data_IF_128274498632
#
_entry.id   IF_128274498632
#
_cell.length_a   1.000
_cell.length_b   1.000
_cell.length_c   1.000
_cell.angle_alpha   90.00
_cell.angle_beta   90.00
_cell.angle_gamma   90.00
#
_symmetry.space_group_name_H-M   'P 1'
#
loop_
_entity.id
_entity.type
_entity.pdbx_description
1 polymer ?
#
# COMPACT_ATOMS: atom_id res chain seq x y z
N UNK A 1 -4.89 1.62 12.66
CA UNK A 1 -3.53 2.42 12.44
C UNK A 1 -2.35 2.34 13.56
N UNK A 2 -1.14 2.67 13.52
CA UNK A 2 -0.18 3.00 14.78
C UNK A 2 0.74 3.86 14.35
N UNK A 3 0.75 4.84 14.93
CA UNK A 3 1.94 6.15 14.41
C UNK A 3 1.69 6.35 12.97
N UNK A 4 2.59 6.17 11.69
CA UNK A 4 2.66 6.71 10.10
C UNK A 4 2.33 5.02 9.84
N UNK A 5 1.35 4.25 10.30
CA UNK A 5 1.00 2.71 9.62
C UNK A 5 -0.07 2.61 9.69
N UNK A 6 -0.71 1.27 9.04
CA UNK A 6 -1.73 0.93 9.31
C UNK A 6 -1.53 -0.81 9.06
N UNK A 7 -2.48 -1.78 9.92
CA UNK A 7 -2.32 -3.01 9.77
C UNK A 7 -3.65 -3.41 8.73
N UNK A 8 -2.84 -4.42 7.72
CA UNK A 8 -3.96 -4.57 7.13
C UNK A 8 -5.05 -6.12 7.92
N UNK A 9 -6.09 -6.17 8.48
CA UNK A 9 -6.56 -6.95 8.82
C UNK A 9 -6.70 -8.36 8.59
N UNK A 10 -6.11 -8.96 6.96
CA UNK A 10 -6.18 -10.18 6.83
C UNK A 10 -5.06 -10.65 7.21
N UNK A 11 -4.07 -10.08 6.51
CA UNK A 11 -2.63 -10.76 6.38
C UNK A 11 -1.53 -9.57 7.17
N UNK A 12 -2.02 -9.31 8.48
CA UNK A 12 -0.93 -8.65 9.22
C UNK A 12 0.13 -7.69 8.74
N UNK A 13 -0.07 -7.18 7.63
CA UNK A 13 0.75 -6.03 6.94
C UNK A 13 1.07 -5.02 7.44
N UNK A 14 2.61 -4.59 7.68
CA UNK A 14 2.09 -3.12 8.23
C UNK A 14 2.53 -2.29 7.10
N UNK A 15 1.51 -1.58 7.00
CA UNK A 15 1.35 -0.71 5.11
C UNK A 15 1.54 1.28 6.25
N UNK A 16 3.30 1.43 6.02
CA UNK A 16 3.46 2.72 5.68
C UNK A 16 2.39 3.83 4.78
N UNK A 17 2.08 4.94 6.11
CA UNK A 17 0.91 6.07 5.25
C UNK A 17 1.96 7.08 4.65
N UNK A 18 3.04 7.40 4.76
CA UNK A 18 3.92 7.72 4.11
C UNK A 18 4.27 7.40 3.04
N UNK A 19 5.03 6.33 2.37
CA UNK A 19 5.03 5.54 1.66
C UNK A 19 4.36 4.62 0.89
N UNK A 20 3.35 4.26 1.09
CA UNK A 20 2.44 2.94 0.76
C UNK A 20 3.32 1.68 0.58
N UNK A 21 4.56 1.17 1.52
CA UNK A 21 5.35 0.31 1.50
C UNK A 21 5.06 -0.56 2.43
N UNK A 22 4.85 -1.81 2.29
CA UNK A 22 4.90 -2.83 3.44
C UNK A 22 6.55 -2.77 4.07
N UNK A 23 6.12 -2.90 5.27
CA UNK A 23 7.33 -3.02 6.18
C UNK A 23 7.80 -4.61 6.27
N UNK A 24 9.23 -4.81 5.92
CA UNK A 24 10.30 -6.09 6.90
C UNK A 24 8.66 -6.74 7.67
N UNK A 25 8.64 -8.24 7.54
CA UNK A 25 9.33 -9.17 6.52
C UNK A 25 8.36 -9.07 5.13
N UNK A 26 7.74 -8.12 5.04
CA UNK A 26 6.31 -8.52 3.68
C UNK A 26 7.29 -7.06 2.59
N UNK A 27 6.80 -7.35 1.52
CA UNK A 27 7.30 -6.26 0.32
C UNK A 27 6.08 -6.43 -0.60
N UNK A 28 5.73 -5.18 -0.97
CA UNK A 28 4.83 -4.62 -2.05
C UNK A 28 4.14 -3.23 -1.21
N UNK A 29 3.86 -2.04 -2.44
CA UNK A 29 4.02 -1.43 -2.39
C UNK A 29 1.98 -0.71 -2.39
N UNK A 30 0.85 -0.24 -1.83
CA UNK A 30 -0.15 0.51 -1.85
C UNK A 30 -0.06 1.07 -2.70
N UNK A 31 -1.01 1.11 -3.86
CA UNK A 31 -1.26 2.20 -4.57
C UNK A 31 -1.30 3.55 -3.66
N UNK A 32 -1.07 4.70 -4.37
CA UNK A 32 -0.35 6.08 -3.40
C UNK A 32 -1.44 7.00 -4.65
N UNK A 33 -2.00 8.36 -4.15
CA UNK A 33 -3.07 8.75 -4.42
C UNK A 33 -3.02 10.38 -4.42
N UNK A 34 -2.69 11.54 -4.80
CA UNK A 34 -2.29 12.86 -4.42
C UNK A 34 -3.77 13.14 -3.67
N UNK A 35 -4.33 13.79 -2.70
CA UNK A 35 -4.79 14.10 -1.71
C UNK A 35 -4.96 15.64 -1.72
N UNK A 36 -6.64 16.60 -1.96
CA UNK A 36 -6.07 17.45 -1.17
C UNK A 36 -7.13 18.30 -0.19
N UNK A 37 -7.05 18.41 0.79
CA UNK A 37 -7.68 18.92 2.06
C UNK A 37 -8.39 19.95 1.70
N UNK A 38 -9.46 20.46 1.68
CA UNK A 38 -10.15 21.71 1.38
C UNK A 38 -11.18 21.87 2.36
N UNK A 39 -11.08 22.72 3.64
CA UNK A 39 -12.76 23.20 4.07
C UNK A 39 -13.46 21.80 4.90
N UNK A 40 -12.78 20.93 5.42
CA UNK A 40 -13.11 19.69 5.69
C UNK A 40 -13.38 18.64 4.81
N UNK A 41 -13.57 19.09 3.39
CA UNK A 41 -13.55 17.99 2.19
C UNK A 41 -12.21 17.53 1.90
N UNK A 42 -12.37 16.08 1.66
CA UNK A 42 -11.15 15.01 1.34
C UNK A 42 -11.70 15.05 -0.48
N UNK A 43 -10.56 15.27 -1.66
CA UNK A 43 -10.94 14.98 -3.06
C UNK A 43 -9.20 14.30 -2.93
N UNK A 44 -9.04 13.13 -4.16
CA UNK A 44 -8.58 12.30 -4.48
C UNK A 44 -8.01 13.35 -6.32
N UNK A 45 -6.66 13.46 -6.70
CA UNK A 45 -6.57 13.51 -7.99
C UNK A 45 -7.40 12.60 -9.00
N UNK A 46 -8.36 12.86 -9.38
CA UNK A 46 -9.12 12.30 -10.76
C UNK A 46 -8.02 11.74 -11.70
N UNK A 47 -7.14 12.23 -12.03
CA UNK A 47 -6.23 11.86 -13.03
C UNK A 47 -5.31 10.13 -12.79
N UNK A 48 -4.88 10.79 -11.45
CA UNK A 48 -4.33 9.17 -10.57
C UNK A 48 -5.46 8.79 -10.49
N UNK A 49 -6.59 8.58 -9.87
CA UNK A 49 -7.58 8.18 -9.82
C UNK A 49 -8.02 7.02 -10.70
N UNK A 50 -8.28 7.59 -12.09
CA UNK A 50 -8.49 7.16 -13.38
C UNK A 50 -7.78 6.32 -13.93
N UNK A 51 -6.15 5.59 -13.30
CA UNK A 51 -5.20 5.43 -14.28
C UNK A 51 -4.49 4.25 -13.50
N UNK A 52 -3.90 4.80 -12.04
CA UNK A 52 -3.04 3.70 -11.08
C UNK A 52 -3.26 2.92 -10.60
N UNK A 53 -4.68 2.38 -10.46
CA UNK A 53 -4.85 1.19 -10.02
C UNK A 53 -6.39 0.86 -10.48
N UNK A 54 -6.41 0.65 -11.92
CA UNK A 54 -7.57 0.26 -12.65
C UNK A 54 -7.35 -0.92 -13.45
N UNK A 55 -6.52 -1.64 -12.98
CA UNK A 55 -6.03 -3.30 -13.84
C UNK A 55 -5.37 -4.04 -12.37
N UNK A 56 -6.50 -5.02 -12.39
CA UNK A 56 -6.15 -6.33 -11.13
C UNK A 56 -4.51 -6.80 -11.02
N UNK A 57 -3.73 -6.40 -12.14
CA UNK A 57 -2.64 -7.57 -12.68
C UNK A 57 -1.37 -7.95 -11.21
N UNK A 58 -1.59 -6.37 -9.92
CA UNK A 58 0.04 -7.02 -9.07
C UNK A 58 -0.36 -6.35 -8.18
N UNK A 59 -1.30 -6.66 -7.50
CA UNK A 59 -1.68 -6.38 -6.02
C UNK A 59 -0.95 -7.50 -4.81
N UNK A 60 0.24 -7.44 -4.97
CA UNK A 60 1.23 -8.93 -4.52
C UNK A 60 1.53 -8.13 -3.07
N UNK A 61 0.10 -8.78 -2.61
CA UNK A 61 -0.02 -8.55 -0.94
C UNK A 61 0.73 -9.89 -0.57
N UNK A 62 1.80 -10.27 -0.28
CA UNK A 62 2.51 -11.62 -0.05
C UNK A 62 3.88 -11.33 0.58
N UNK A 63 4.29 -12.78 1.81
CA UNK A 63 4.91 -12.42 2.91
C UNK A 63 6.48 -13.02 1.85
N UNK A 64 7.43 -12.65 2.32
CA UNK A 64 8.81 -12.36 1.66
C UNK A 64 9.07 -14.43 1.13
N UNK A 65 9.03 -14.85 -0.06
CA UNK A 65 8.96 -15.97 -0.39
C UNK A 65 10.58 -16.15 -0.55
N UNK A 66 11.31 -16.17 0.54
CA UNK A 66 13.08 -16.43 0.60
C UNK A 66 12.80 -17.36 -0.36
N UNK A 67 13.52 -17.59 -1.09
CA UNK A 67 14.46 -18.64 -2.28
C UNK A 67 14.33 -19.73 -0.88
N UNK A 68 13.95 -21.11 0.10
CA UNK A 68 15.04 -21.69 0.36
C UNK A 68 15.92 -22.12 -0.34
N UNK A 69 17.06 -21.23 -0.10
CA UNK A 69 18.18 -21.64 -0.60
C UNK A 69 18.83 -23.07 0.12
N UNK A 70 18.31 -24.16 -0.37
CA UNK A 70 18.43 -25.57 0.08
C UNK A 70 20.33 -25.25 0.39
N UNK A 71 20.72 -26.15 1.43
CA UNK A 71 22.44 -25.95 1.75
C UNK A 71 23.16 -26.85 1.07
#
# INVERSE_FOLDING_TARGET
VFGEHVACPLHNWAISLVDGEARAPDIGCATRFAVRVKDGAVSLLASELATLAVDDAEMACGPRTIPIVSA
#
